data_IF_785524639111
#
_entry.id   IF_785524639111
#
_cell.length_a   1.000
_cell.length_b   1.000
_cell.length_c   1.000
_cell.angle_alpha   90.00
_cell.angle_beta   90.00
_cell.angle_gamma   90.00
#
_symmetry.space_group_name_H-M   'P 1'
#
loop_
_entity.id
_entity.type
_entity.pdbx_description
1 polymer ?
#
# COMPACT_ATOMS: atom_id res chain seq x y z
N UNK A 1 15.30 13.45 -2.60
CA UNK A 1 15.99 13.39 -0.93
C UNK A 1 15.63 12.50 -0.19
N UNK A 2 16.76 11.69 0.76
CA UNK A 2 16.49 10.25 1.48
C UNK A 2 16.12 11.52 3.07
N UNK A 3 14.43 11.15 3.49
CA UNK A 3 13.94 11.97 4.60
C UNK A 3 14.94 11.14 5.51
N UNK A 4 16.33 11.65 6.45
CA UNK A 4 16.75 10.99 8.12
C UNK A 4 15.88 11.32 8.77
N UNK A 5 15.42 10.70 9.76
CA UNK A 5 14.68 11.02 10.82
C UNK A 5 13.27 11.33 10.80
N UNK A 6 12.04 10.79 9.37
CA UNK A 6 10.93 10.54 9.55
C UNK A 6 10.65 10.04 10.60
N UNK A 7 9.86 10.73 11.34
CA UNK A 7 9.18 9.38 12.55
C UNK A 7 7.68 8.97 12.63
N UNK A 8 7.18 8.91 13.26
CA UNK A 8 5.60 7.97 13.30
C UNK A 8 5.05 9.64 13.39
N UNK A 9 5.02 10.16 15.16
CA UNK A 9 5.03 11.82 15.57
C UNK A 9 5.15 12.96 14.16
N UNK A 10 6.22 12.74 13.66
CA UNK A 10 6.54 13.49 12.74
C UNK A 10 5.35 13.53 11.21
N UNK A 11 4.93 12.54 10.65
CA UNK A 11 3.63 12.24 10.41
C UNK A 11 2.64 12.68 10.35
N UNK A 12 2.12 12.44 11.82
CA UNK A 12 1.28 12.99 12.29
C UNK A 12 0.97 14.18 12.00
N UNK A 13 2.03 14.98 12.86
CA UNK A 13 2.15 16.24 13.16
C UNK A 13 2.09 17.38 11.51
N UNK A 14 2.64 16.48 10.37
CA UNK A 14 2.16 16.79 8.93
C UNK A 14 1.02 16.68 8.31
N UNK A 15 -0.24 16.54 9.09
CA UNK A 15 -1.36 16.21 8.83
C UNK A 15 -1.64 14.85 8.41
N UNK A 16 -0.92 14.13 8.53
CA UNK A 16 -1.21 12.38 7.76
C UNK A 16 -2.14 11.81 9.30
N UNK A 17 -3.31 11.25 8.89
CA UNK A 17 -3.76 10.34 9.61
C UNK A 17 -4.07 9.45 9.49
N UNK A 18 -3.23 8.65 10.07
CA UNK A 18 -3.39 7.25 10.55
C UNK A 18 -4.56 6.52 10.53
N UNK A 19 -5.01 5.31 9.37
CA UNK A 19 -5.68 4.49 9.94
C UNK A 19 -5.65 3.15 10.27
N UNK A 20 -6.69 2.70 11.10
CA UNK A 20 -7.01 1.91 11.45
C UNK A 20 -7.04 0.47 10.54
N UNK A 21 -6.97 -0.38 10.77
CA UNK A 21 -6.97 -1.83 10.16
C UNK A 21 -8.41 -1.81 9.61
N UNK A 22 -9.05 -1.53 10.24
CA UNK A 22 -10.74 -1.49 9.78
C UNK A 22 -10.75 -0.84 8.81
N UNK A 23 -10.29 0.40 9.03
CA UNK A 23 -10.27 1.98 7.89
C UNK A 23 -10.08 1.55 6.70
N UNK A 24 -9.05 0.66 7.04
CA UNK A 24 -7.68 0.69 5.57
C UNK A 24 -8.63 -0.89 4.77
N UNK A 25 -8.57 -1.86 5.59
CA UNK A 25 -9.24 -3.12 4.81
C UNK A 25 -10.99 -2.46 4.38
N UNK A 26 -11.45 -1.75 4.63
CA UNK A 26 -12.72 -0.81 4.06
C UNK A 26 -12.58 -0.62 2.12
N UNK A 27 -11.39 0.51 2.91
CA UNK A 27 -10.72 1.68 1.92
C UNK A 27 -10.31 0.37 0.50
N UNK A 28 -9.15 -1.09 1.20
CA UNK A 28 -8.50 -1.27 0.54
C UNK A 28 -9.16 -2.90 -1.06
N UNK A 29 -9.75 -3.65 0.41
CA UNK A 29 -10.49 -5.19 -0.02
C UNK A 29 -11.43 -4.24 -1.40
N UNK A 30 -11.87 -5.64 -2.20
CA UNK A 30 -12.69 -5.79 -3.07
C UNK A 30 -12.24 -4.52 -4.15
N UNK A 31 -11.05 -3.60 -4.15
CA UNK A 31 -10.52 -2.70 -5.14
C UNK A 31 -9.91 -2.98 -6.09
N UNK A 32 -9.61 -2.44 -7.21
CA UNK A 32 -8.74 -1.95 -8.38
C UNK A 32 -7.43 -0.72 -7.66
N UNK A 33 -6.49 -1.14 -7.31
CA UNK A 33 -5.64 -0.34 -6.82
C UNK A 33 -4.43 0.11 -7.51
N UNK A 34 -4.60 2.03 -8.05
CA UNK A 34 -2.96 2.19 -8.84
C UNK A 34 -2.69 2.81 -7.54
N UNK A 35 -0.97 2.49 -8.22
CA UNK A 35 -0.21 3.05 -7.16
C UNK A 35 1.20 2.89 -7.39
N UNK A 36 2.41 3.49 -6.83
CA UNK A 36 3.44 3.91 -6.84
C UNK A 36 4.46 3.29 -5.68
N UNK A 37 5.69 2.70 -5.86
CA UNK A 37 6.58 2.04 -5.34
C UNK A 37 7.42 3.24 -4.62
N UNK A 38 8.09 2.85 -3.32
CA UNK A 38 9.25 4.06 -3.23
C UNK A 38 10.13 4.37 -3.98
N UNK A 39 10.24 3.32 -5.16
CA UNK A 39 11.10 3.64 -6.08
C UNK A 39 10.82 4.49 -7.59
N UNK A 40 9.63 5.34 -7.32
CA UNK A 40 8.93 5.70 -8.03
C UNK A 40 8.23 4.89 -9.45
N UNK A 41 8.26 3.56 -9.57
CA UNK A 41 7.47 2.52 -10.47
C UNK A 41 5.96 2.65 -10.15
N UNK A 42 5.12 2.68 -11.32
CA UNK A 42 3.93 2.54 -11.02
C UNK A 42 3.19 1.28 -11.09
N UNK A 43 2.13 0.91 -10.59
CA UNK A 43 1.49 -0.69 -10.80
C UNK A 43 -0.07 -0.39 -10.59
N UNK A 44 -0.75 -1.44 -11.09
CA UNK A 44 -2.01 -1.13 -11.16
C UNK A 44 -2.47 -3.17 -10.26
N UNK A 45 -2.79 -3.07 -9.47
CA UNK A 45 -3.43 -4.35 -8.88
C UNK A 45 -4.91 -4.15 -8.34
N UNK A 46 -5.41 -5.55 -8.63
CA UNK A 46 -6.72 -5.90 -8.03
C UNK A 46 -6.59 -6.88 -6.87
N UNK A 47 -7.12 -6.27 -5.37
CA UNK A 47 -7.24 -7.10 -4.38
C UNK A 47 -8.25 -6.83 -4.20
N UNK A 48 -8.99 -8.96 -3.97
CA UNK A 48 -10.22 -9.66 -3.28
C UNK A 48 -10.34 -8.97 -2.19
N UNK A 49 -11.63 -9.61 -1.66
CA UNK A 49 -12.18 -9.72 -0.18
C UNK A 49 -11.42 -10.72 0.48
N UNK A 50 -10.24 -11.53 0.31
CA UNK A 50 -9.58 -11.96 1.69
C UNK A 50 -8.05 -11.85 1.65
N UNK A 51 -7.50 -10.26 0.58
CA UNK A 51 -6.55 -9.62 0.36
C UNK A 51 -5.50 -10.55 -0.45
N UNK A 52 -5.80 -11.09 -1.54
CA UNK A 52 -5.50 -11.96 -2.61
C UNK A 52 -5.22 -10.56 -3.92
N UNK A 53 -4.03 -10.74 -4.13
CA UNK A 53 -3.70 -9.71 -5.06
C UNK A 53 -3.24 -10.21 -6.69
N UNK A 54 -3.52 -9.61 -7.74
CA UNK A 54 -2.90 -9.77 -8.82
C UNK A 54 -2.72 -8.62 -9.48
N UNK A 55 -1.30 -8.52 -10.20
CA UNK A 55 -1.21 -7.23 -10.22
C UNK A 55 0.13 -6.91 -11.09
N UNK A 56 0.02 -5.66 -12.21
CA UNK A 56 1.04 -5.54 -13.62
C UNK A 56 1.63 -4.15 -13.26
N UNK A 57 2.85 -3.99 -13.20
CA UNK A 57 3.73 -2.33 -13.49
C UNK A 57 3.88 -2.50 -14.64
N UNK A 58 4.68 -0.99 -14.42
CA UNK A 58 4.85 -0.25 -15.84
C UNK A 58 6.30 -0.87 -16.71
N UNK A 59 6.77 -1.96 -16.27
CA UNK A 59 7.80 -2.66 -16.56
C UNK A 59 6.74 -4.15 -17.33
N UNK A 60 5.88 -4.25 -17.36
CA UNK A 60 4.73 -5.08 -18.01
C UNK A 60 5.05 -6.56 -17.53
N UNK A 61 5.42 -6.66 -15.80
CA UNK A 61 5.48 -8.00 -14.93
C UNK A 61 4.38 -7.83 -14.42
N UNK A 62 3.79 -9.09 -14.78
CA UNK A 62 2.89 -9.93 -14.24
C UNK A 62 2.86 -10.22 -12.31
N UNK A 63 2.41 -10.40 -11.27
CA UNK A 63 2.84 -10.89 -10.44
C UNK A 63 1.24 -11.32 -9.18
N UNK A 64 1.31 -12.10 -8.68
CA UNK A 64 0.31 -12.53 -7.40
C UNK A 64 1.00 -12.58 -6.36
N UNK A 65 0.23 -11.64 -5.62
CA UNK A 65 0.49 -11.69 -3.70
C UNK A 65 -0.78 -11.77 -2.56
N UNK A 66 -0.59 -11.46 -1.91
CA UNK A 66 -1.66 -11.30 -0.84
C UNK A 66 -0.80 -9.96 0.27
N UNK A 67 -1.80 -9.42 0.48
CA UNK A 67 -2.25 -8.07 1.77
C UNK A 67 -3.00 -8.90 3.10
N UNK A 68 -2.06 -8.74 3.97
CA UNK A 68 -2.48 -9.33 5.68
C UNK A 68 -2.56 -8.11 6.35
N UNK A 69 -3.62 -7.95 6.59
CA UNK A 69 -3.45 -6.95 7.71
C UNK A 69 -3.61 -7.67 8.91
N UNK A 70 -2.76 -6.72 9.78
CA UNK A 70 -2.81 -7.07 11.37
C UNK A 70 -3.78 -6.66 12.22
N UNK A 71 -5.11 -6.49 12.55
CA UNK A 71 -5.96 -5.98 13.76
C UNK A 71 -5.28 -5.15 14.87
N UNK A 72 -4.51 -5.67 15.42
CA UNK A 72 -3.93 -5.60 16.83
C UNK A 72 -2.63 -4.54 16.56
N UNK A 73 -1.90 -4.42 15.33
CA UNK A 73 -0.76 -3.74 15.41
C UNK A 73 -0.99 -2.52 14.71
N UNK A 74 -2.04 -2.44 13.60
CA UNK A 74 -2.74 -1.27 12.85
C UNK A 74 -1.96 -1.41 11.12
N UNK A 75 -1.42 -2.65 10.89
CA UNK A 75 -0.29 -2.59 9.94
C UNK A 75 -0.80 -3.43 9.06
N UNK A 76 -0.05 -3.25 7.34
CA UNK A 76 -0.75 -4.36 6.33
C UNK A 76 0.57 -4.70 6.03
N UNK A 77 0.82 -6.08 5.93
CA UNK A 77 1.74 -7.11 5.09
C UNK A 77 1.61 -7.35 3.74
N UNK A 78 2.42 -6.76 2.89
CA UNK A 78 2.74 -7.11 1.79
C UNK A 78 3.24 -8.15 0.99
N UNK A 79 3.07 -9.36 0.71
CA UNK A 79 3.70 -10.23 0.13
C UNK A 79 3.19 -11.12 -1.41
N UNK A 80 4.20 -10.97 -1.88
CA UNK A 80 4.33 -11.24 -3.84
C UNK A 80 4.85 -12.16 -3.71
N UNK A 81 4.24 -13.59 -4.20
CA UNK A 81 4.84 -14.81 -4.95
C UNK A 81 6.46 -14.57 -5.59
N UNK A 82 6.41 -13.43 -6.52
CA UNK A 82 8.14 -14.03 -7.40
C UNK A 82 8.06 -11.88 -7.65
N UNK A 83 9.20 -11.52 -7.07
CA UNK A 83 9.96 -10.18 -7.95
C UNK A 83 9.42 -9.17 -7.47
N UNK A 84 8.17 -8.92 -6.86
CA UNK A 84 8.06 -7.26 -5.85
C UNK A 84 8.39 -7.33 -4.34
N UNK A 85 8.71 -6.39 -4.09
CA UNK A 85 9.15 -6.19 -2.97
C UNK A 85 8.27 -6.27 -1.75
N UNK A 86 8.23 -6.99 -0.86
CA UNK A 86 7.69 -7.71 0.70
C UNK A 86 8.21 -6.37 1.18
N UNK A 87 7.09 -5.86 2.12
CA UNK A 87 6.87 -5.12 3.19
C UNK A 87 5.83 -5.00 3.88
N UNK A 88 6.40 -4.79 5.50
CA UNK A 88 5.40 -4.16 6.65
C UNK A 88 4.98 -2.71 7.05
N UNK A 89 4.05 -2.38 7.19
CA UNK A 89 4.11 -1.07 7.28
C UNK A 89 2.31 -0.49 7.94
N UNK A 90 2.75 0.74 8.40
CA UNK A 90 0.66 1.44 8.73
C UNK A 90 0.60 2.13 7.37
N UNK A 91 -0.61 2.55 7.49
CA UNK A 91 -1.20 2.92 6.26
C UNK A 91 -1.50 4.64 7.43
N UNK A 92 -1.58 5.54 6.08
CA UNK A 92 -2.00 7.06 6.38
C UNK A 92 -2.49 7.31 5.34
N UNK A 93 -3.85 8.26 5.59
CA UNK A 93 -4.41 8.92 4.48
C UNK A 93 -4.25 10.37 4.43
N UNK A 94 -3.75 10.90 3.53
CA UNK A 94 -3.44 12.08 2.73
C UNK A 94 -3.83 12.91 1.46
N UNK A 95 -4.48 13.22 1.75
CA UNK A 95 -5.70 13.97 0.49
C UNK A 95 -6.06 12.63 -0.22
N UNK A 96 -6.69 11.83 0.95
CA UNK A 96 -7.71 10.55 -0.40
C UNK A 96 -6.41 9.51 -0.72
N UNK A 97 -5.00 9.56 -1.11
CA UNK A 97 -4.30 8.58 -1.03
C UNK A 97 -3.64 8.37 0.21
N UNK A 98 -3.58 6.98 -0.20
CA UNK A 98 -3.35 5.64 1.51
C UNK A 98 -1.43 5.83 1.29
N UNK A 99 -0.61 5.81 1.84
CA UNK A 99 0.96 5.71 2.13
C UNK A 99 1.00 5.24 3.25
N UNK A 100 2.29 4.20 2.84
CA UNK A 100 2.54 2.67 3.97
C UNK A 100 3.61 2.93 4.45
N UNK A 101 3.95 3.98 5.53
CA UNK A 101 5.31 3.58 6.08
C UNK A 101 5.88 2.60 7.20
N UNK A 102 6.84 2.09 7.15
CA UNK A 102 7.14 0.95 7.54
C UNK A 102 8.22 1.34 8.99
N UNK A 103 7.71 1.82 10.15
CA UNK A 103 8.00 2.17 11.46
C UNK A 103 9.61 1.50 11.99
N UNK A 104 10.05 0.21 11.02
CA UNK A 104 11.16 -0.33 11.28
C UNK A 104 11.99 0.46 11.09
N UNK A 105 12.45 0.75 9.76
CA UNK A 105 13.37 1.11 8.68
C UNK A 105 13.15 2.58 8.46
N UNK A 106 11.50 3.03 9.43
CA UNK A 106 11.37 4.40 9.24
C UNK A 106 11.65 4.83 7.97
N UNK A 107 10.97 4.39 6.58
CA UNK A 107 10.77 4.51 5.24
C UNK A 107 9.57 4.51 4.66
N UNK A 108 9.49 5.13 3.88
CA UNK A 108 7.65 5.02 3.14
C UNK A 108 8.31 3.78 2.04
N UNK A 109 6.98 2.62 1.74
CA UNK A 109 6.62 1.84 1.00
C UNK A 109 6.01 1.84 -0.23
N UNK A 110 4.76 1.92 -0.04
CA UNK A 110 4.60 2.32 -1.38
C UNK A 110 2.82 3.72 -1.30
N UNK A 111 2.54 3.63 -2.32
CA UNK A 111 1.47 4.45 -2.15
C UNK A 111 0.25 4.11 -3.16
N UNK A 112 -1.01 4.11 -2.43
CA UNK A 112 -2.21 3.70 -3.40
C UNK A 112 -3.07 5.25 -3.58
N UNK A 113 -2.76 5.37 -4.88
CA UNK A 113 -3.06 7.21 -5.29
C UNK A 113 -5.00 6.73 -5.98
N UNK A 114 -4.96 5.90 -6.27
CA UNK A 114 -6.67 5.78 -6.48
C UNK A 114 -6.64 4.21 -6.88
N UNK A 115 -8.30 4.13 -6.00
CA UNK A 115 -8.93 2.98 -5.45
C UNK A 115 -10.23 2.95 -6.08
N UNK A 116 -10.33 2.06 -7.29
CA UNK A 116 -11.70 1.30 -7.55
C UNK A 116 -12.38 0.33 -7.29
N UNK A 117 -13.55 0.65 -7.23
CA UNK A 117 -14.64 -0.56 -6.67
C UNK A 117 -14.59 -1.59 -7.86
N UNK A 118 -14.17 -3.51 -7.37
CA UNK A 118 -14.25 -4.20 -8.42
C UNK A 118 -12.98 -4.33 -8.92
N UNK A 119 -13.18 -5.44 -9.76
CA UNK A 119 -12.07 -6.21 -10.35
C UNK A 119 -12.48 -5.06 -11.89
N UNK A 120 -11.31 -4.29 -12.01
CA UNK A 120 -11.16 -3.36 -13.22
C UNK A 120 -10.00 -3.55 -14.05
N UNK A 121 -9.34 -3.36 -15.33
CA UNK A 121 -8.28 -3.88 -15.97
C UNK A 121 -6.31 -3.62 -15.17
N UNK A 122 -6.40 -4.75 -15.06
CA UNK A 122 -5.21 -4.54 -14.37
C UNK A 122 -3.96 -4.42 -15.42
N UNK A 123 -3.50 -3.09 -15.99
CA UNK A 123 -2.64 -2.58 -16.44
C UNK A 123 -2.13 -1.02 -16.68
N UNK A 124 -1.41 -0.58 -16.36
CA UNK A 124 -0.69 -0.12 -16.26
C UNK A 124 -0.40 1.35 -17.37
#
# INVERSE_FOLDING_TARGET
>A
MRDFGLTEPMIIEQGYTHLSAEELKRKIYNKTVRGEYFIGRIFVTYIDDKGNMEGENDLGSHHFGINIIDMKNDTLTTQWDKGWHNWTGRAYDIDGEIKFFDTTTLEWRTTFNTLEEGKKTIKV
#
